data_IF_567338608679
#
_entry.id   IF_567338608679
#
_cell.length_a   1.000
_cell.length_b   1.000
_cell.length_c   1.000
_cell.angle_alpha   90.00
_cell.angle_beta   90.00
_cell.angle_gamma   90.00
#
_symmetry.space_group_name_H-M   'P 1'
#
loop_
_entity.id
_entity.type
_entity.pdbx_description
1 polymer ?
#
# COMPACT_ATOMS: atom_id res chain seq x y z
N UNK A 1 0.67 -93.47 17.05
CA UNK A 1 1.79 -93.38 15.98
C UNK A 1 1.93 -91.97 16.63
N UNK A 2 3.08 -92.02 16.57
CA UNK A 2 4.10 -90.81 16.24
C UNK A 2 4.33 -89.05 17.02
N UNK A 3 4.73 -88.73 17.82
CA UNK A 3 5.22 -87.32 17.88
C UNK A 3 5.09 -86.58 16.75
N UNK A 4 5.05 -85.17 16.43
CA UNK A 4 6.33 -84.13 16.47
C UNK A 4 5.94 -82.85 16.94
N UNK A 5 6.14 -81.71 18.07
CA UNK A 5 6.84 -80.96 18.06
C UNK A 5 6.56 -79.41 17.73
N UNK A 6 5.93 -78.81 18.86
CA UNK A 6 6.29 -77.40 18.92
C UNK A 6 6.47 -76.23 18.08
N UNK A 7 5.55 -75.19 18.15
CA UNK A 7 6.29 -73.93 18.77
C UNK A 7 5.51 -72.51 18.22
N UNK A 8 5.11 -71.83 19.13
CA UNK A 8 5.12 -70.32 18.85
C UNK A 8 4.62 -69.84 17.92
N UNK A 9 3.37 -68.89 18.52
CA UNK A 9 3.59 -67.38 17.79
C UNK A 9 2.14 -66.89 18.55
N UNK A 10 2.82 -65.81 19.24
CA UNK A 10 1.49 -64.80 19.78
C UNK A 10 1.00 -63.87 18.03
N UNK A 11 -0.28 -63.65 18.86
CA UNK A 11 -0.82 -62.53 18.09
C UNK A 11 -1.88 -62.00 19.11
N UNK A 12 -2.20 -60.71 19.59
CA UNK A 12 -1.10 -59.65 20.06
C UNK A 12 -2.01 -58.65 18.65
N UNK A 13 -2.66 -57.87 19.97
CA UNK A 13 -3.01 -56.40 19.24
C UNK A 13 -4.00 -56.46 18.57
N UNK A 14 -5.23 -55.48 18.44
CA UNK A 14 -5.20 -54.48 18.83
C UNK A 14 -6.71 -53.68 19.85
N UNK A 15 -6.22 -53.32 20.70
CA UNK A 15 -7.39 -52.00 21.29
C UNK A 15 -6.55 -50.72 20.22
N UNK A 16 -7.36 -50.53 19.55
CA UNK A 16 -6.85 -49.43 18.53
C UNK A 16 -8.15 -48.43 19.18
N UNK A 17 -7.89 -47.65 20.15
CA UNK A 17 -8.04 -46.28 21.03
C UNK A 17 -9.54 -45.28 20.30
N UNK A 18 -10.62 -45.17 20.04
CA UNK A 18 -11.88 -44.95 19.24
C UNK A 18 -11.48 -43.63 20.18
N UNK A 19 -10.10 -42.78 19.84
CA UNK A 19 -10.32 -40.83 20.65
C UNK A 19 -11.71 -40.80 20.08
N UNK A 20 -12.37 -40.19 21.44
CA UNK A 20 -13.57 -38.83 20.98
C UNK A 20 -13.56 -38.47 20.08
N UNK A 21 -14.75 -38.01 19.43
CA UNK A 21 -14.76 -36.56 18.44
C UNK A 21 -14.81 -35.21 19.29
N UNK A 22 -14.90 -35.32 21.02
CA UNK A 22 -14.65 -34.12 21.25
C UNK A 22 -12.88 -34.35 21.79
N UNK A 23 -12.23 -35.00 22.09
CA UNK A 23 -11.24 -35.28 22.24
C UNK A 23 -10.26 -34.99 20.99
N UNK A 24 -10.42 -35.47 19.67
CA UNK A 24 -9.50 -35.31 18.34
C UNK A 24 -9.89 -33.50 18.03
N UNK A 25 -11.19 -32.85 18.43
CA UNK A 25 -11.38 -31.53 18.63
C UNK A 25 -10.61 -30.78 19.41
N UNK A 26 -10.65 -31.31 20.45
CA UNK A 26 -9.55 -30.66 21.46
C UNK A 26 -8.40 -30.68 20.89
N UNK A 27 -7.45 -31.80 20.86
CA UNK A 27 -5.78 -32.07 20.08
C UNK A 27 -6.10 -30.92 18.64
N UNK A 28 -6.45 -31.13 18.15
CA UNK A 28 -6.68 -29.97 16.82
C UNK A 28 -6.55 -28.64 17.12
N UNK A 29 -7.10 -27.91 18.19
CA UNK A 29 -6.88 -26.83 18.72
C UNK A 29 -6.10 -26.56 19.10
N UNK A 30 -5.12 -27.26 20.15
CA UNK A 30 -4.19 -27.03 21.48
C UNK A 30 -2.92 -27.43 20.04
N UNK A 31 -2.92 -27.98 18.57
CA UNK A 31 -1.97 -28.07 18.01
C UNK A 31 -2.42 -26.63 17.46
N UNK A 32 -3.02 -26.39 17.14
CA UNK A 32 -3.45 -25.20 16.08
C UNK A 32 -2.67 -23.52 17.33
N UNK A 33 -3.13 -24.14 18.20
CA UNK A 33 -2.97 -23.19 19.36
C UNK A 33 -1.16 -22.82 19.98
N UNK A 34 -0.77 -24.07 19.91
CA UNK A 34 0.59 -24.33 19.82
C UNK A 34 1.73 -23.54 18.02
N UNK A 35 1.26 -23.08 17.51
CA UNK A 35 1.49 -22.29 16.04
C UNK A 35 1.29 -23.30 15.04
N UNK A 36 0.64 -24.53 15.07
CA UNK A 36 0.82 -25.78 13.91
C UNK A 36 0.18 -24.50 13.05
N UNK A 37 0.44 -24.86 11.66
CA UNK A 37 -0.38 -25.21 10.59
C UNK A 37 -1.27 -25.96 10.50
N UNK A 38 -2.83 -25.38 9.86
CA UNK A 38 -3.74 -27.04 8.90
C UNK A 38 -2.87 -28.25 8.15
N UNK A 39 -2.09 -27.78 7.90
CA UNK A 39 -1.47 -28.41 7.02
C UNK A 39 -0.76 -29.53 7.54
N UNK A 40 0.34 -29.00 8.38
CA UNK A 40 1.35 -29.93 9.16
C UNK A 40 0.05 -30.53 10.61
N UNK A 41 -0.91 -30.20 11.11
CA UNK A 41 -1.79 -30.98 11.70
C UNK A 41 -2.31 -31.92 11.09
N UNK A 42 -2.86 -31.71 9.69
CA UNK A 42 -3.35 -32.73 9.00
C UNK A 42 -2.64 -33.98 8.81
N UNK A 43 -1.22 -33.62 8.48
CA UNK A 43 -0.45 -34.70 8.50
C UNK A 43 -0.11 -35.23 9.78
N UNK A 44 -0.50 -35.04 11.24
CA UNK A 44 0.08 -35.41 12.34
C UNK A 44 -1.34 -36.64 12.52
N UNK A 45 -2.51 -35.99 12.17
CA UNK A 45 -3.39 -36.84 12.73
C UNK A 45 -3.71 -37.80 11.20
N UNK A 46 -2.98 -38.05 10.39
CA UNK A 46 -3.35 -38.28 9.18
C UNK A 46 -4.82 -37.95 8.36
N UNK A 47 -5.20 -36.88 8.61
CA UNK A 47 -6.77 -36.66 8.13
C UNK A 47 -6.53 -35.31 6.67
N UNK A 48 -7.34 -35.01 6.15
CA UNK A 48 -7.25 -33.97 4.85
C UNK A 48 -7.34 -32.71 5.64
N UNK A 49 -6.60 -31.58 5.12
CA UNK A 49 -6.47 -30.44 5.26
C UNK A 49 -7.98 -29.87 5.44
N UNK A 50 -8.41 -29.91 4.84
CA UNK A 50 -9.99 -29.66 4.28
C UNK A 50 -10.83 -30.36 5.73
N UNK A 51 -10.71 -31.34 6.26
CA UNK A 51 -11.12 -32.07 7.45
C UNK A 51 -10.85 -30.63 8.84
N UNK A 52 -9.51 -30.54 8.71
CA UNK A 52 -9.01 -29.80 10.16
C UNK A 52 -9.15 -28.52 9.56
N UNK A 53 -9.15 -27.67 8.63
CA UNK A 53 -9.88 -26.27 7.92
C UNK A 53 -11.75 -25.87 8.41
N UNK A 54 -12.29 -27.18 8.14
CA UNK A 54 -13.85 -27.02 9.13
C UNK A 54 -14.08 -27.14 10.35
N UNK A 55 -12.90 -27.73 10.94
CA UNK A 55 -12.78 -27.62 12.84
C UNK A 55 -12.58 -26.30 12.95
N UNK A 56 -11.07 -25.50 12.30
CA UNK A 56 -10.74 -24.68 12.78
C UNK A 56 -11.68 -22.91 12.66
N UNK A 57 -12.34 -23.08 11.38
CA UNK A 57 -13.25 -22.47 11.16
C UNK A 57 -14.49 -22.55 11.73
N UNK A 58 -14.99 -23.32 12.75
CA UNK A 58 -15.61 -23.26 13.45
C UNK A 58 -15.52 -22.32 14.65
N UNK A 59 -14.10 -22.26 14.97
CA UNK A 59 -13.59 -21.15 16.29
C UNK A 59 -12.58 -20.50 16.18
N UNK A 60 -12.20 -19.69 14.76
CA UNK A 60 -11.61 -18.87 14.57
C UNK A 60 -12.07 -18.10 13.36
N UNK A 61 -12.23 -16.63 13.41
CA UNK A 61 -12.43 -16.11 12.26
C UNK A 61 -11.92 -16.13 10.87
N UNK A 62 -12.06 -15.68 9.85
CA UNK A 62 -10.92 -15.82 8.45
C UNK A 62 -9.76 -14.55 9.00
N UNK A 63 -9.81 -13.57 9.66
CA UNK A 63 -9.17 -12.60 9.95
C UNK A 63 -8.08 -13.46 11.30
N UNK A 64 -8.73 -13.97 12.21
CA UNK A 64 -7.59 -14.83 12.71
C UNK A 64 -6.74 -15.77 12.70
N UNK A 65 -7.15 -16.67 11.62
CA UNK A 65 -6.45 -17.54 11.04
C UNK A 65 -5.56 -16.96 9.86
N UNK A 66 -6.21 -15.87 8.98
CA UNK A 66 -5.08 -15.29 8.51
C UNK A 66 -3.72 -14.40 8.87
N UNK A 67 -4.32 -13.45 10.19
CA UNK A 67 -3.43 -12.95 11.45
C UNK A 67 -2.28 -14.20 11.56
N UNK A 68 -2.52 -15.39 12.12
CA UNK A 68 -1.66 -16.47 12.69
C UNK A 68 -0.81 -16.82 11.71
N UNK A 69 -1.39 -17.10 10.11
CA UNK A 69 -0.73 -17.49 9.62
C UNK A 69 0.43 -16.20 8.98
N UNK A 70 -0.15 -15.22 9.00
CA UNK A 70 0.84 -14.31 8.63
C UNK A 70 2.05 -14.05 10.15
N UNK A 71 1.80 -14.23 11.53
CA UNK A 71 2.75 -14.41 12.33
C UNK A 71 3.51 -15.59 12.08
N UNK A 72 3.01 -16.96 11.71
CA UNK A 72 3.81 -17.65 11.69
C UNK A 72 4.85 -17.49 10.48
N UNK A 73 4.62 -16.98 9.16
CA UNK A 73 5.25 -16.59 8.02
C UNK A 73 6.18 -15.92 8.57
N UNK A 74 6.27 -14.82 9.53
CA UNK A 74 7.03 -13.64 10.37
C UNK A 74 8.18 -14.58 10.75
N UNK A 75 7.79 -15.84 11.74
CA UNK A 75 8.66 -16.75 12.99
C UNK A 75 8.67 -17.60 11.77
N UNK A 76 9.15 -18.18 11.15
CA UNK A 76 9.46 -19.68 10.50
C UNK A 76 10.60 -19.30 9.13
N UNK A 77 10.67 -18.56 8.62
CA UNK A 77 11.26 -17.87 7.03
C UNK A 77 11.63 -16.54 7.83
N UNK A 78 13.03 -15.75 7.50
CA UNK A 78 13.52 -14.78 6.71
C UNK A 78 12.32 -15.37 5.44
N UNK A 79 11.79 -14.23 4.97
CA UNK A 79 10.60 -14.43 4.01
C UNK A 79 11.58 -14.18 3.13
N UNK A 80 11.75 -15.20 2.23
CA UNK A 80 12.91 -15.37 1.28
C UNK A 80 11.46 -13.85 0.32
N UNK A 81 11.94 -12.96 -0.05
CA UNK A 81 10.63 -11.97 -0.47
C UNK A 81 12.00 -11.88 -2.12
N UNK A 82 12.97 -12.50 -1.90
CA UNK A 82 13.60 -12.48 -3.48
C UNK A 82 12.78 -12.85 -4.65
N UNK A 83 11.36 -13.31 -4.71
CA UNK A 83 10.52 -12.97 -5.41
C UNK A 83 9.74 -11.77 -5.49
N UNK A 84 9.40 -11.29 -4.42
CA UNK A 84 8.96 -9.58 -4.63
C UNK A 84 10.07 -8.72 -4.34
N UNK A 85 11.24 -8.86 -4.15
CA UNK A 85 12.43 -7.65 -4.02
C UNK A 85 12.34 -7.48 -5.68
N UNK A 86 12.29 -5.60 -5.37
CA UNK A 86 12.30 -4.41 -5.86
C UNK A 86 13.54 -4.59 -6.26
N UNK A 87 14.44 -4.22 -7.06
CA UNK A 87 15.56 -3.71 -6.89
C UNK A 87 15.83 -2.77 -5.71
N UNK A 88 14.97 -2.44 -5.52
CA UNK A 88 15.22 -1.19 -4.14
C UNK A 88 15.31 -1.91 -3.40
N UNK A 89 15.60 -3.33 -2.54
CA UNK A 89 14.96 -3.60 -1.62
C UNK A 89 13.63 -3.05 -1.04
N UNK A 90 12.78 -2.41 -1.27
CA UNK A 90 11.26 -1.83 -1.06
C UNK A 90 10.25 -2.39 -1.29
N UNK A 91 9.52 -2.74 -0.92
CA UNK A 91 7.66 -3.64 -1.52
C UNK A 91 7.38 -2.88 -2.31
N UNK A 92 7.36 -3.10 -3.24
CA UNK A 92 6.70 -2.60 -4.70
C UNK A 92 7.35 -1.05 -5.02
N UNK A 93 8.33 -0.79 -5.06
CA UNK A 93 9.61 0.38 -5.00
C UNK A 93 10.15 0.47 -6.41
N UNK A 94 10.23 0.96 -7.05
CA UNK A 94 11.23 0.79 -8.20
C UNK A 94 12.26 2.09 -8.40
N UNK A 95 13.05 2.31 -8.50
CA UNK A 95 13.83 3.22 -9.35
C UNK A 95 14.00 3.42 -11.15
N UNK A 96 13.21 4.43 -11.58
CA UNK A 96 13.05 5.00 -12.87
C UNK A 96 14.09 5.73 -13.22
N UNK A 97 15.48 5.14 -14.19
CA UNK A 97 16.21 6.24 -14.64
C UNK A 97 15.67 7.10 -15.74
N UNK A 98 15.62 8.55 -16.06
CA UNK A 98 14.59 9.14 -16.78
C UNK A 98 15.28 10.08 -17.71
N UNK A 99 15.88 8.95 -18.83
CA UNK A 99 16.60 9.14 -20.33
C UNK A 99 16.61 11.13 -21.23
N UNK A 100 15.78 10.97 -21.05
CA UNK A 100 14.92 12.45 -21.72
C UNK A 100 14.90 13.69 -21.09
N UNK A 101 14.68 14.00 -19.37
CA UNK A 101 14.37 14.82 -18.87
C UNK A 101 15.42 15.20 -17.77
N UNK A 102 16.22 14.24 -17.31
CA UNK A 102 17.12 13.95 -16.18
C UNK A 102 17.18 14.24 -14.84
N UNK A 103 15.40 14.49 -14.98
CA UNK A 103 15.24 13.97 -13.45
C UNK A 103 15.28 11.97 -13.05
N UNK A 104 15.97 11.49 -12.40
CA UNK A 104 15.77 10.18 -12.47
C UNK A 104 13.88 10.28 -11.22
N UNK A 105 13.49 9.23 -10.96
CA UNK A 105 12.52 9.19 -10.20
C UNK A 105 12.33 7.49 -9.26
N UNK A 106 11.81 7.92 -8.00
CA UNK A 106 11.44 6.62 -7.54
C UNK A 106 9.86 6.59 -7.69
N UNK A 107 9.56 4.66 -7.92
CA UNK A 107 8.05 4.85 -8.39
C UNK A 107 7.28 3.29 -7.32
N UNK A 108 6.41 3.45 -6.82
CA UNK A 108 5.43 2.72 -5.92
C UNK A 108 4.34 2.06 -6.75
N UNK A 109 4.02 1.04 -7.09
CA UNK A 109 3.22 0.50 -7.80
C UNK A 109 1.88 -0.39 -6.96
N UNK A 110 0.87 -0.05 -7.34
CA UNK A 110 0.03 -0.72 -6.39
C UNK A 110 -1.06 -1.28 -7.90
N UNK A 111 -2.23 -1.81 -6.87
CA UNK A 111 -3.84 -2.31 -7.59
C UNK A 111 -4.94 -1.01 -6.96
N UNK A 112 -5.76 -0.34 -7.48
CA UNK A 112 -6.78 0.29 -7.12
C UNK A 112 -7.91 -0.13 -8.37
N UNK A 113 -9.04 -0.56 -8.32
CA UNK A 113 -10.09 -1.55 -8.96
C UNK A 113 -9.81 -2.33 -9.98
N UNK A 114 -8.73 -3.28 -9.92
CA UNK A 114 -7.89 -4.15 -10.61
C UNK A 114 -6.96 -3.44 -11.80
N UNK A 115 -6.99 -2.50 -11.89
CA UNK A 115 -6.23 -1.48 -12.27
C UNK A 115 -4.61 -0.85 -11.40
N UNK A 116 -3.09 -1.30 -12.49
CA UNK A 116 -1.77 -0.94 -12.29
C UNK A 116 -1.98 0.34 -12.04
N UNK A 117 -1.99 0.81 -10.90
CA UNK A 117 -1.46 2.67 -10.56
C UNK A 117 0.23 2.70 -10.36
N UNK A 118 0.29 3.73 -10.22
CA UNK A 118 2.08 4.78 -9.52
C UNK A 118 2.04 5.47 -9.00
N UNK A 119 2.43 5.71 -7.80
CA UNK A 119 3.03 6.92 -7.19
C UNK A 119 4.09 7.16 -7.92
N UNK A 120 4.91 8.38 -7.63
CA UNK A 120 6.68 8.59 -8.46
C UNK A 120 6.82 10.15 -7.35
N UNK A 121 7.92 9.80 -7.13
CA UNK A 121 8.65 10.80 -6.88
C UNK A 121 10.24 10.99 -6.74
N UNK A 122 10.65 11.85 -7.03
CA UNK A 122 12.31 12.15 -7.15
C UNK A 122 12.99 11.97 -5.95
N UNK A 123 12.45 12.40 -5.05
CA UNK A 123 12.73 11.84 -3.21
C UNK A 123 11.63 10.63 -2.96
N UNK A 124 12.93 9.75 -2.95
CA UNK A 124 12.31 8.13 -2.01
C UNK A 124 11.80 8.36 -0.37
N UNK A 125 12.41 9.21 0.23
CA UNK A 125 11.53 9.58 1.52
C UNK A 125 10.07 10.66 0.95
N UNK A 126 9.59 11.17 0.76
CA UNK A 126 8.47 11.85 0.03
C UNK A 126 7.41 10.87 -0.55
N UNK A 127 8.43 9.76 -1.43
CA UNK A 127 7.44 8.62 -1.67
C UNK A 127 6.81 7.97 -0.74
N UNK A 128 7.58 7.41 0.25
CA UNK A 128 6.97 6.79 1.75
C UNK A 128 6.23 7.44 2.35
N UNK A 129 6.36 9.05 2.33
CA UNK A 129 4.65 9.84 3.04
C UNK A 129 3.45 9.33 2.21
N UNK A 130 3.69 9.71 1.12
CA UNK A 130 2.51 9.72 0.13
C UNK A 130 2.17 8.50 -0.05
N UNK A 131 2.56 7.46 -0.19
CA UNK A 131 2.13 6.05 -0.22
C UNK A 131 1.34 5.69 1.39
N UNK A 132 1.80 6.36 2.67
CA UNK A 132 1.60 5.76 3.96
C UNK A 132 0.22 6.69 3.95
N UNK A 133 0.13 7.91 3.42
CA UNK A 133 -1.07 8.93 3.43
C UNK A 133 -2.27 8.14 2.34
N UNK A 134 -2.12 7.48 1.58
CA UNK A 134 -2.92 7.09 0.87
C UNK A 134 -3.07 5.59 1.45
N UNK A 135 -2.95 5.01 2.49
CA UNK A 135 -3.10 4.17 3.43
C UNK A 135 -2.30 2.76 2.94
N UNK A 136 -1.65 2.93 1.90
CA UNK A 136 -0.84 1.69 1.08
C UNK A 136 -0.05 1.13 2.53
N UNK A 137 0.66 -0.27 1.89
CA UNK A 137 2.01 -0.89 2.71
C UNK A 137 3.27 0.01 2.27
N UNK A 138 4.11 0.20 3.37
CA UNK A 138 5.44 0.74 3.11
C UNK A 138 6.28 -0.67 3.50
N UNK A 139 7.10 -1.37 3.23
CA UNK A 139 8.25 -2.49 3.86
C UNK A 139 9.16 -2.05 3.20
N UNK A 140 10.22 -2.05 4.13
CA UNK A 140 11.89 -2.09 3.95
C UNK A 140 11.83 -3.33 4.08
N UNK A 141 13.28 -4.29 3.02
CA UNK A 141 13.04 -5.49 3.54
C UNK A 141 14.94 -5.64 3.50
N UNK A 142 15.62 -4.61 3.97
CA UNK A 142 17.04 -4.90 4.03
C UNK A 142 17.11 -3.51 4.86
N UNK A 143 18.48 -3.59 5.30
CA UNK A 143 19.05 -2.74 6.08
C UNK A 143 19.64 -1.28 5.25
N UNK A 144 19.96 -1.83 4.10
CA UNK A 144 20.55 -0.75 2.88
C UNK A 144 18.86 -0.05 2.54
N UNK A 145 18.45 -0.61 2.41
CA UNK A 145 16.74 0.09 2.16
C UNK A 145 16.25 0.94 3.14
N UNK A 146 16.79 0.73 4.54
CA UNK A 146 16.04 1.52 6.06
C UNK A 146 16.92 2.31 5.05
N UNK A 147 18.30 2.50 5.61
CA UNK A 147 18.97 3.61 5.51
C UNK A 147 19.13 4.74 4.22
N UNK A 148 18.57 3.84 3.16
CA UNK A 148 18.37 5.05 2.01
C UNK A 148 17.42 5.85 2.05
N UNK A 149 16.31 5.16 2.52
CA UNK A 149 15.12 6.16 2.71
C UNK A 149 15.58 7.21 3.98
N UNK A 150 16.41 6.93 5.01
CA UNK A 150 16.76 7.94 6.26
C UNK A 150 17.52 8.61 5.53
N UNK A 151 18.69 8.74 4.74
CA UNK A 151 19.67 9.27 3.77
C UNK A 151 18.74 10.41 3.06
N UNK A 152 17.39 10.26 2.35
CA UNK A 152 17.05 11.03 1.81
C UNK A 152 15.81 12.03 2.83
N UNK A 153 15.67 10.95 4.15
CA UNK A 153 15.05 11.95 5.25
C UNK A 153 15.92 12.94 5.30
N UNK A 154 17.12 12.82 5.85
CA UNK A 154 18.04 14.14 6.79
C UNK A 154 18.10 15.04 5.23
N UNK A 155 18.33 14.90 4.21
CA UNK A 155 18.37 15.81 2.87
C UNK A 155 17.22 16.58 2.26
N UNK A 156 15.75 16.02 3.38
CA UNK A 156 14.33 16.21 2.89
C UNK A 156 14.12 17.44 3.66
N UNK A 157 13.93 18.42 2.60
CA UNK A 157 13.15 19.94 3.03
C UNK A 157 11.50 19.58 3.23
N UNK A 158 11.08 19.70 4.34
CA UNK A 158 9.45 19.53 4.40
C UNK A 158 8.38 20.72 2.91
N UNK A 159 9.54 21.80 3.01
CA UNK A 159 8.93 22.98 1.96
C UNK A 159 8.82 21.91 0.60
N UNK A 160 9.11 20.95 0.15
CA UNK A 160 8.42 20.63 -0.84
C UNK A 160 7.70 19.77 -0.70
N UNK A 161 7.08 19.08 0.47
CA UNK A 161 5.41 18.78 0.88
C UNK A 161 4.28 19.81 0.23
N UNK A 162 5.00 21.07 0.59
CA UNK A 162 3.94 22.28 -0.05
C UNK A 162 3.58 22.07 -1.51
N UNK A 163 2.51 22.47 -1.81
CA UNK A 163 2.27 22.34 -3.13
C UNK A 163 2.82 23.41 -3.94
N UNK A 164 3.65 24.08 -3.87
CA UNK A 164 3.67 25.27 -3.92
C UNK A 164 3.84 25.04 -6.00
N UNK A 165 3.41 24.89 -6.70
CA UNK A 165 3.72 25.36 -8.14
C UNK A 165 4.04 26.77 -7.98
N UNK A 166 4.86 27.05 -9.76
CA UNK A 166 5.51 28.60 -9.52
C UNK A 166 4.60 29.70 -9.22
N UNK A 167 3.29 29.06 -9.06
CA UNK A 167 2.34 30.42 -9.16
C UNK A 167 2.18 30.79 -8.15
N UNK A 168 2.44 30.18 -6.57
CA UNK A 168 1.97 31.06 -5.29
C UNK A 168 0.68 30.39 -5.15
N UNK A 169 -0.01 29.33 -6.05
CA UNK A 169 -1.50 29.18 -5.81
C UNK A 169 -2.01 27.70 -5.80
N UNK A 170 -2.61 27.01 -4.96
CA UNK A 170 -2.71 25.47 -4.71
C UNK A 170 -3.44 25.14 -6.18
N UNK A 171 -3.16 23.96 -7.10
CA UNK A 171 -3.46 23.53 -8.34
C UNK A 171 -3.47 24.21 -9.48
N UNK A 172 -3.05 25.30 -9.38
CA UNK A 172 -2.88 25.90 -10.51
C UNK A 172 -1.46 26.40 -11.50
N UNK A 173 -1.83 27.09 -12.79
CA UNK A 173 -0.96 26.94 -13.54
C UNK A 173 -1.37 27.94 -14.59
N UNK A 174 -0.04 28.71 -14.98
CA UNK A 174 0.22 30.02 -15.72
C UNK A 174 0.60 28.78 -17.16
N UNK A 175 -0.71 28.72 -18.03
CA UNK A 175 -0.28 28.46 -19.63
C UNK A 175 -0.58 29.50 -21.00
N UNK A 176 0.41 29.42 -21.70
CA UNK A 176 0.68 30.02 -22.81
C UNK A 176 -0.44 29.63 -23.65
N UNK A 177 -1.21 31.28 -24.05
CA UNK A 177 -2.49 31.41 -24.80
C UNK A 177 -2.33 32.57 -25.60
N UNK A 178 -2.94 32.32 -26.62
CA UNK A 178 -3.18 33.56 -27.70
C UNK A 178 -4.02 35.23 -27.48
N UNK A 179 -4.10 35.08 -25.68
CA UNK A 179 -4.86 36.06 -25.19
C UNK A 179 -4.05 37.20 -25.40
N UNK A 180 -4.78 38.47 -25.33
CA UNK A 180 -3.58 39.85 -25.08
C UNK A 180 -2.90 39.94 -24.17
N UNK A 181 -3.01 39.11 -23.00
CA UNK A 181 -2.03 38.57 -21.90
C UNK A 181 -1.19 37.80 -22.37
N UNK A 182 -0.98 36.83 -23.14
CA UNK A 182 0.17 35.93 -23.48
C UNK A 182 -0.01 34.74 -22.87
N UNK A 183 -1.04 34.55 -21.95
CA UNK A 183 -1.11 33.27 -20.89
C UNK A 183 -2.89 33.62 -20.47
N UNK A 184 -3.34 32.24 -19.57
CA UNK A 184 -4.36 31.91 -19.05
C UNK A 184 -3.79 31.26 -17.71
N UNK A 185 -4.73 31.53 -16.24
CA UNK A 185 -4.72 30.65 -15.51
C UNK A 185 -5.33 29.42 -15.62
N UNK A 186 -5.03 28.69 -15.19
CA UNK A 186 -5.87 27.51 -15.35
C UNK A 186 -5.74 26.61 -13.80
N UNK A 187 -6.63 26.03 -13.04
CA UNK A 187 -6.79 25.10 -12.32
C UNK A 187 -7.47 24.07 -12.35
N UNK A 188 -6.42 22.72 -11.94
CA UNK A 188 -6.59 21.28 -12.31
C UNK A 188 -6.40 20.36 -11.49
N UNK A 189 -6.91 19.10 -11.44
CA UNK A 189 -6.75 18.27 -10.86
C UNK A 189 -7.41 16.94 -11.09
N UNK A 190 -6.63 15.81 -10.93
CA UNK A 190 -7.49 14.48 -11.35
C UNK A 190 -8.37 13.77 -9.95
N UNK A 191 -9.37 13.31 -10.18
CA UNK A 191 -10.42 12.95 -9.26
C UNK A 191 -10.78 11.65 -9.84
N UNK A 192 -11.20 10.10 -9.20
CA UNK A 192 -11.85 9.23 -10.02
C UNK A 192 -11.25 8.69 -11.52
N UNK A 193 -9.73 9.12 -11.45
CA UNK A 193 -9.24 9.56 -13.04
C UNK A 193 -9.81 10.14 -14.32
N UNK A 194 -10.59 11.32 -13.67
CA UNK A 194 -11.12 12.08 -14.37
C UNK A 194 -10.46 13.48 -14.47
N UNK A 195 -10.36 14.51 -15.09
CA UNK A 195 -9.57 15.51 -15.07
C UNK A 195 -11.04 16.60 -14.89
N UNK A 196 -10.65 17.35 -13.93
CA UNK A 196 -11.38 18.16 -13.38
C UNK A 196 -10.48 19.67 -13.76
N UNK A 197 -11.20 20.91 -14.52
CA UNK A 197 -10.56 21.61 -14.94
C UNK A 197 -10.94 23.04 -15.36
N UNK A 198 -10.91 23.86 -15.18
CA UNK A 198 -11.72 25.38 -15.29
C UNK A 198 -10.08 26.41 -15.68
N UNK A 199 -9.72 27.15 -16.52
CA UNK A 199 -9.41 28.44 -16.81
C UNK A 199 -10.05 29.74 -16.79
N UNK A 200 -9.07 30.51 -16.68
CA UNK A 200 -9.68 32.10 -17.02
C UNK A 200 -8.46 32.61 -16.90
N UNK A 201 -8.46 34.26 -18.10
CA UNK A 201 -7.22 35.15 -18.07
C UNK A 201 -7.14 35.78 -16.62
N UNK A 202 -8.12 36.09 -16.36
CA UNK A 202 -7.89 36.68 -15.27
C UNK A 202 -7.85 36.06 -13.10
N UNK A 203 -7.28 36.26 -12.35
CA UNK A 203 -7.10 35.19 -11.44
C UNK A 203 -8.15 35.16 -10.56
N UNK A 204 -8.91 36.33 -10.48
CA UNK A 204 -9.95 36.72 -9.37
C UNK A 204 -11.23 36.12 -10.07
N UNK A 205 -11.34 35.77 -11.39
CA UNK A 205 -12.46 35.14 -11.77
C UNK A 205 -11.97 33.78 -11.76
N UNK A 206 -10.94 33.01 -11.77
CA UNK A 206 -10.50 32.10 -11.95
C UNK A 206 -10.87 31.23 -10.29
N UNK A 207 -10.52 32.09 -9.44
CA UNK A 207 -10.93 31.58 -7.79
C UNK A 207 -12.73 31.98 -7.89
N UNK A 208 -13.02 32.50 -8.38
CA UNK A 208 -14.53 32.92 -8.39
C UNK A 208 -14.95 31.01 -9.18
N UNK A 209 -14.65 30.67 -10.22
CA UNK A 209 -14.90 29.75 -10.62
C UNK A 209 -14.57 28.28 -10.02
N UNK A 210 -13.62 28.22 -9.28
CA UNK A 210 -13.21 27.24 -8.23
C UNK A 210 -14.02 27.36 -7.57
N UNK A 211 -14.61 28.37 -6.77
CA UNK A 211 -15.23 27.99 -5.63
C UNK A 211 -16.58 27.94 -6.17
N UNK A 212 -17.40 28.15 -7.37
CA UNK A 212 -18.58 28.00 -7.61
C UNK A 212 -18.95 26.46 -8.00
N UNK A 213 -17.36 26.01 -8.39
CA UNK A 213 -17.60 24.58 -8.42
C UNK A 213 -17.86 23.51 -7.18
N UNK A 214 -17.77 24.24 -5.99
CA UNK A 214 -17.36 23.19 -4.73
C UNK A 214 -16.10 23.54 -4.36
N UNK A 215 -15.01 23.21 -5.36
CA UNK A 215 -13.49 23.24 -5.12
C UNK A 215 -12.76 24.38 -4.27
N UNK A 216 -11.61 23.17 -3.54
CA UNK A 216 -10.96 23.62 -2.35
C UNK A 216 -9.68 25.05 -3.31
N UNK A 217 -10.10 26.96 -2.61
CA UNK A 217 -9.05 27.46 -3.56
C UNK A 217 -7.57 27.66 -2.09
N UNK A 218 -6.37 27.46 -2.50
CA UNK A 218 -5.60 27.98 -1.45
C UNK A 218 -4.61 28.90 -2.06
N UNK A 219 -4.22 30.25 -1.53
CA UNK A 219 -3.36 30.57 -1.45
C UNK A 219 -2.19 30.26 -0.99
N UNK A 220 -0.46 29.78 -1.59
CA UNK A 220 0.37 28.93 -0.78
C UNK A 220 1.15 30.52 -0.04
N UNK A 221 0.85 31.41 -0.82
CA UNK A 221 2.35 33.07 -0.14
C UNK A 221 1.81 34.09 -0.33
N UNK A 222 1.89 34.81 0.32
CA UNK A 222 1.63 36.09 0.37
C UNK A 222 1.72 36.81 -0.52
N UNK A 223 2.55 36.53 -2.19
CA UNK A 223 2.35 37.25 -3.08
C UNK A 223 1.14 36.95 -4.12
N UNK A 224 1.05 35.67 -3.74
CA UNK A 224 -0.63 35.28 -4.41
C UNK A 224 -1.86 35.69 -3.44
N UNK A 225 -1.40 35.96 -2.43
CA UNK A 225 -2.54 36.89 -1.36
C UNK A 225 -3.01 37.89 -2.24
N UNK A 226 -1.20 39.21 -2.34
CA UNK A 226 -1.68 40.32 -2.71
C UNK A 226 -2.20 40.33 -4.27
N UNK A 227 -1.51 39.18 -4.92
CA UNK A 227 -2.37 39.61 -6.61
C UNK A 227 -3.49 38.84 -7.10
N UNK A 228 -4.41 38.42 -6.03
CA UNK A 228 -5.65 38.30 -5.95
C UNK A 228 -6.76 39.49 -5.91
N UNK A 229 -6.03 40.77 -4.51
CA UNK A 229 -6.35 41.81 -4.10
C UNK A 229 -6.16 42.48 -5.44
N UNK A 230 -5.14 42.63 -5.79
CA UNK A 230 -4.76 43.77 -6.86
C UNK A 230 -6.15 43.46 -8.01
N UNK A 231 -5.87 42.14 -8.60
CA UNK A 231 -6.85 41.55 -9.80
C UNK A 231 -8.34 41.95 -9.21
N UNK A 232 -8.76 41.88 -8.20
CA UNK A 232 -10.22 42.40 -7.41
C UNK A 232 -10.42 43.48 -7.93
N UNK A 233 -9.69 44.55 -7.38
CA UNK A 233 -9.70 46.09 -7.22
C UNK A 233 -9.86 46.51 -8.96
N UNK A 234 -8.67 45.84 -9.98
CA UNK A 234 -8.88 46.23 -11.48
C UNK A 234 -10.02 45.57 -11.81
N UNK A 235 -10.73 44.82 -11.16
CA UNK A 235 -11.96 44.03 -12.29
C UNK A 235 -13.75 45.36 -11.65
N UNK A 236 -13.15 45.16 -10.48
CA UNK A 236 -13.94 46.50 -9.68
C UNK A 236 -14.26 48.06 -10.42
N UNK A 237 -12.87 48.75 -10.60
CA UNK A 237 -12.70 49.74 -11.35
C UNK A 237 -12.89 49.44 -13.03
N UNK A 238 -13.37 48.77 -13.52
CA UNK A 238 -13.84 48.79 -14.96
C UNK A 238 -15.19 48.19 -15.15
N UNK A 239 -15.90 48.33 -14.31
CA UNK A 239 -17.18 47.66 -14.05
C UNK A 239 -18.04 49.42 -13.97
#
# INVERSE_FOLDING_TARGET
>A
MINDSNNTNINGSNSKDVVSKEELINYILSLYNSGKTMLEIAKDIGRSKIFVSKIIHQFFTDEEIKNRQYEKLRGKHKLDFSKYKSSSGIYRVSFVENKRNGNDYWSYQYYEDGRLRRIVSVNLYKLKIIVLEKGLKWIEFTDEASELVLKYKETYDDSSLERYNKTGFFRVTKRKTNTKQGFTWAYSFKENNQLNFVSSVDISKLKSKVLANGWEWVELNEEASKLVEENLKKVQNRS
#
